data_IF_239053635510
#
_entry.id   IF_239053635510
#
_cell.length_a   1.000
_cell.length_b   1.000
_cell.length_c   1.000
_cell.angle_alpha   90.00
_cell.angle_beta   90.00
_cell.angle_gamma   90.00
#
_symmetry.space_group_name_H-M   'P 1'
#
loop_
_entity.id
_entity.type
_entity.pdbx_description
1 polymer ?
#
# COMPACT_ATOMS: atom_id res chain seq x y z
N UNK A 1 -7.41 -23.74 1.90
CA UNK A 1 -6.80 -22.89 3.06
C UNK A 1 -6.58 -21.44 3.10
N UNK A 2 -7.14 -21.25 3.88
CA UNK A 2 -7.63 -19.44 4.43
C UNK A 2 -6.28 -18.46 4.69
N UNK A 3 -6.21 -17.66 3.43
CA UNK A 3 -5.04 -16.51 3.48
C UNK A 3 -5.75 -15.06 3.79
N UNK A 4 -5.22 -14.41 5.13
CA UNK A 4 -5.70 -13.26 5.16
C UNK A 4 -4.97 -12.23 4.47
N UNK A 5 -5.74 -10.96 4.23
CA UNK A 5 -4.74 -9.63 3.84
C UNK A 5 -5.69 -8.98 4.00
N UNK A 6 -4.95 -7.77 2.67
CA UNK A 6 -5.40 -6.55 2.60
C UNK A 6 -5.79 -6.08 1.16
N UNK A 7 -7.19 -5.52 0.95
CA UNK A 7 -6.98 -5.05 -0.62
C UNK A 7 -7.43 -3.14 -0.89
N UNK A 8 -6.96 -2.71 -1.60
CA UNK A 8 -6.90 -1.40 -1.64
C UNK A 8 -7.80 -1.65 -2.38
N UNK A 9 -9.14 -0.26 -3.07
CA UNK A 9 -10.33 -0.09 -3.69
C UNK A 9 -10.31 1.57 -3.92
N UNK A 10 -10.89 1.93 -4.84
CA UNK A 10 -11.51 3.44 -5.26
C UNK A 10 -12.37 3.50 -4.20
N UNK A 11 -12.47 5.05 -3.57
CA UNK A 11 -13.56 5.18 -3.38
C UNK A 11 -15.19 4.33 -3.48
N UNK A 12 -16.32 3.89 -2.59
CA UNK A 12 -17.56 2.91 -2.63
C UNK A 12 -17.16 1.55 -3.04
N UNK A 13 -15.23 1.17 -2.72
CA UNK A 13 -15.42 -0.41 -2.57
C UNK A 13 -15.17 -0.32 -4.27
N UNK A 14 -14.75 0.01 -5.23
CA UNK A 14 -14.81 -0.33 -6.80
C UNK A 14 -13.26 -0.10 -7.18
N UNK A 15 -12.74 -1.26 -7.71
CA UNK A 15 -11.54 -1.28 -8.65
C UNK A 15 -11.55 -0.43 -9.68
N UNK A 16 -10.18 -0.51 -10.10
CA UNK A 16 -9.70 0.28 -11.36
C UNK A 16 -10.63 -0.08 -12.63
N UNK A 17 -11.63 -0.54 -12.43
CA UNK A 17 -12.60 -1.04 -13.91
C UNK A 17 -14.23 -1.30 -13.49
N UNK A 18 -14.28 -0.48 -12.41
CA UNK A 18 -15.47 -0.24 -11.93
C UNK A 18 -16.71 -1.09 -11.33
N UNK A 19 -15.73 -2.37 -11.14
CA UNK A 19 -16.66 -3.52 -10.51
C UNK A 19 -16.81 -2.99 -8.66
N UNK A 20 -17.88 -3.03 -8.41
CA UNK A 20 -18.37 -2.89 -7.27
C UNK A 20 -18.22 -4.34 -6.12
N UNK A 21 -17.49 -3.70 -5.08
CA UNK A 21 -17.48 -4.93 -4.34
C UNK A 21 -18.25 -4.90 -2.65
N UNK A 22 -18.98 -5.61 -1.87
CA UNK A 22 -19.51 -5.14 -0.94
C UNK A 22 -19.35 -6.05 0.19
N UNK A 23 -19.18 -5.48 1.26
CA UNK A 23 -18.84 -5.93 3.00
C UNK A 23 -19.73 -7.44 3.14
N UNK A 24 -18.64 -8.60 3.56
CA UNK A 24 -19.81 -9.75 3.65
C UNK A 24 -19.51 -10.54 2.51
N UNK A 25 -19.62 -10.00 1.22
CA UNK A 25 -19.77 -10.39 -0.06
C UNK A 25 -18.78 -11.62 -0.46
N UNK A 26 -18.79 -12.41 -0.81
CA UNK A 26 -17.59 -13.55 -2.05
C UNK A 26 -17.70 -13.42 -3.15
N UNK A 27 -16.73 -12.87 -3.59
CA UNK A 27 -16.62 -13.10 -5.36
C UNK A 27 -15.63 -14.39 -5.82
N UNK A 28 -16.05 -15.06 -6.59
CA UNK A 28 -15.37 -15.96 -7.38
C UNK A 28 -15.16 -15.76 -8.90
N UNK A 29 -14.07 -15.99 -9.55
CA UNK A 29 -14.08 -15.68 -10.81
C UNK A 29 -14.22 -16.87 -11.47
N UNK A 30 -14.43 -16.71 -12.98
CA UNK A 30 -14.55 -17.92 -14.61
C UNK A 30 -13.26 -18.28 -14.87
N UNK A 31 -13.17 -19.20 -14.90
CA UNK A 31 -11.99 -19.77 -15.35
C UNK A 31 -10.76 -19.91 -14.92
N UNK A 32 -9.48 -19.91 -15.44
CA UNK A 32 -8.10 -20.18 -14.63
C UNK A 32 -7.59 -19.03 -13.92
N UNK A 33 -7.15 -19.43 -12.54
CA UNK A 33 -6.49 -18.27 -11.74
C UNK A 33 -5.15 -17.97 -13.04
N UNK A 34 -5.09 -16.40 -12.82
CA UNK A 34 -3.83 -16.21 -13.64
C UNK A 34 -3.30 -14.96 -13.08
N UNK A 35 -2.01 -14.19 -12.46
CA UNK A 35 -1.41 -13.69 -11.78
C UNK A 35 -1.07 -12.66 -13.04
N UNK A 36 -1.36 -11.27 -12.53
CA UNK A 36 -0.76 -9.69 -13.19
C UNK A 36 -1.65 -9.14 -13.89
N UNK A 37 -1.32 -8.00 -14.58
CA UNK A 37 -1.86 -6.87 -15.13
C UNK A 37 -3.66 -7.24 -15.77
N UNK A 38 -3.38 -8.18 -17.08
CA UNK A 38 -3.93 -8.86 -17.77
C UNK A 38 -4.05 -10.42 -17.50
N UNK A 39 -3.90 -10.62 -16.11
CA UNK A 39 -3.85 -11.74 -15.64
C UNK A 39 -5.94 -12.06 -15.08
N UNK A 40 -6.14 -13.17 -14.71
CA UNK A 40 -7.56 -13.59 -14.13
C UNK A 40 -7.49 -14.13 -12.66
N UNK A 41 -8.37 -12.78 -11.87
CA UNK A 41 -8.28 -13.27 -10.03
C UNK A 41 -8.06 -11.48 -9.82
N UNK A 42 -8.28 -12.26 -7.79
CA UNK A 42 -8.40 -11.04 -7.02
C UNK A 42 -6.86 -10.94 -6.72
N UNK A 43 -6.17 -9.58 -6.71
CA UNK A 43 -5.26 -9.25 -5.95
C UNK A 43 -5.54 -8.76 -4.63
N UNK A 44 -4.50 -9.45 -3.37
CA UNK A 44 -4.34 -8.53 -2.18
C UNK A 44 -3.07 -9.08 -1.63
N UNK A 45 -2.52 -8.03 -0.63
CA UNK A 45 -1.60 -8.36 0.09
C UNK A 45 -1.98 -8.49 1.26
N UNK A 46 -0.53 -9.59 1.75
CA UNK A 46 -0.66 -9.86 3.39
C UNK A 46 -0.38 -8.45 4.44
N UNK A 47 0.40 -7.41 3.97
CA UNK A 47 0.59 -6.42 4.50
C UNK A 47 0.17 -4.94 3.76
N UNK A 48 -0.68 -4.36 4.59
CA UNK A 48 -1.32 -2.83 4.19
C UNK A 48 -0.83 -2.41 2.94
N UNK A 49 0.52 -1.56 3.54
CA UNK A 49 1.36 -0.99 2.98
C UNK A 49 1.47 -1.62 1.16
N UNK A 50 1.94 -2.35 1.14
CA UNK A 50 1.90 -3.23 0.01
C UNK A 50 0.70 -2.94 -0.85
N UNK A 51 -0.56 -2.91 -0.49
CA UNK A 51 -1.95 -2.66 -1.18
C UNK A 51 -1.69 -1.18 -1.93
N UNK A 52 -0.82 -0.41 -1.35
CA UNK A 52 -1.04 1.00 -1.35
C UNK A 52 0.06 1.44 -3.07
N UNK A 53 0.91 0.63 -3.18
CA UNK A 53 1.60 0.25 -4.55
C UNK A 53 0.78 0.52 -6.02
N UNK A 54 -0.42 -0.17 -6.17
CA UNK A 54 -1.45 0.05 -6.94
C UNK A 54 -1.82 1.90 -7.22
N UNK A 55 -2.03 2.03 -6.12
CA UNK A 55 -2.60 3.76 -6.25
C UNK A 55 -0.86 4.32 -6.29
N UNK A 56 -1.52 5.37 -7.24
CA UNK A 56 -0.75 6.59 -7.24
C UNK A 56 -1.14 7.48 -6.38
N UNK A 57 0.12 7.49 -5.38
CA UNK A 57 -0.22 8.29 -3.87
C UNK A 57 -0.68 9.19 -4.16
N UNK A 58 -1.49 10.15 -3.44
CA UNK A 58 -1.90 11.40 -3.08
C UNK A 58 -3.52 12.18 -3.55
N UNK A 59 -3.20 11.52 -5.11
CA UNK A 59 -5.06 12.60 -5.39
C UNK A 59 -6.28 11.90 -5.46
N UNK A 60 -6.19 10.47 -5.06
CA UNK A 60 -7.72 9.75 -5.07
C UNK A 60 -7.92 9.57 -3.55
N UNK A 61 -9.46 9.27 -2.79
CA UNK A 61 -9.67 8.87 -1.83
C UNK A 61 -9.70 7.37 -1.65
N UNK A 62 -8.75 6.55 -1.14
CA UNK A 62 -8.88 4.99 -1.38
C UNK A 62 -9.45 4.22 -0.26
N UNK A 63 -10.40 3.33 -0.11
CA UNK A 63 -10.51 2.05 0.58
C UNK A 63 -9.99 1.00 0.85
N UNK A 64 -9.76 0.57 1.91
CA UNK A 64 -8.89 -0.17 2.71
C UNK A 64 -9.93 -1.03 2.78
N UNK A 65 -10.00 -2.30 2.77
CA UNK A 65 -10.67 -3.61 3.59
C UNK A 65 -9.52 -4.74 3.54
N UNK A 66 -9.64 -5.45 4.92
CA UNK A 66 -9.77 -6.79 5.06
C UNK A 66 -10.38 -7.55 3.83
N UNK A 67 -9.25 -9.02 3.62
CA UNK A 67 -10.14 -9.71 2.84
C UNK A 67 -9.42 -11.19 3.20
N UNK A 68 -10.11 -12.19 2.63
CA UNK A 68 -9.88 -13.39 2.82
C UNK A 68 -9.84 -14.37 1.62
N UNK A 69 -9.14 -14.77 0.97
CA UNK A 69 -8.63 -15.64 0.32
C UNK A 69 -8.98 -16.99 0.12
N UNK A 70 -10.39 -17.62 -0.48
CA UNK A 70 -11.10 -19.09 -0.02
C UNK A 70 -10.63 -19.46 -1.30
N UNK A 71 -10.25 -19.51 -2.05
CA UNK A 71 -9.90 -20.69 -3.58
C UNK A 71 -8.50 -20.89 -3.26
N UNK A 72 -8.12 -20.90 -4.57
CA UNK A 72 -6.77 -21.23 -5.58
C UNK A 72 -5.88 -19.76 -5.42
N UNK A 73 -4.57 -19.91 -4.78
CA UNK A 73 -3.62 -18.88 -4.55
C UNK A 73 -2.61 -19.06 -5.26
N UNK A 74 -2.51 -17.78 -5.96
CA UNK A 74 -0.86 -17.73 -7.26
C UNK A 74 -0.27 -16.47 -6.31
N UNK A 75 1.25 -16.91 -5.76
CA UNK A 75 1.94 -15.89 -5.01
C UNK A 75 2.56 -14.99 -6.09
N UNK A 76 3.71 -14.14 -5.53
CA UNK A 76 3.61 -12.91 -6.78
C UNK A 76 5.59 -13.36 -6.69
N UNK A 77 5.93 -14.43 -7.40
CA UNK A 77 7.98 -14.16 -7.43
C UNK A 77 7.90 -13.60 -8.67
N UNK A 78 8.89 -12.48 -8.00
CA UNK A 78 9.48 -11.47 -8.91
C UNK A 78 10.65 -11.40 -8.56
N UNK A 79 11.99 -12.35 -8.75
CA UNK A 79 13.57 -12.07 -8.41
C UNK A 79 13.98 -10.93 -8.26
N UNK A 80 13.20 -9.77 -8.40
CA UNK A 80 13.50 -8.35 -8.46
C UNK A 80 12.96 -7.90 -7.63
N UNK A 81 11.66 -7.93 -7.60
CA UNK A 81 10.87 -7.64 -6.20
C UNK A 81 10.73 -8.19 -4.75
N UNK A 82 11.70 -9.03 -4.25
CA UNK A 82 11.22 -10.15 -3.14
C UNK A 82 10.70 -9.31 -1.96
N UNK A 83 10.53 -7.65 -1.97
CA UNK A 83 10.04 -7.24 -0.70
C UNK A 83 8.72 -7.22 -0.90
N UNK A 84 7.67 -7.39 -1.67
CA UNK A 84 6.17 -7.32 -1.67
C UNK A 84 5.71 -8.85 -2.02
N UNK A 85 4.77 -8.99 -0.90
CA UNK A 85 3.39 -10.20 -0.09
C UNK A 85 2.67 -9.77 -1.44
N UNK A 86 2.42 -9.93 -2.27
CA UNK A 86 1.95 -10.16 -3.46
C UNK A 86 0.61 -11.33 -3.54
N UNK A 87 -0.48 -11.76 -3.38
CA UNK A 87 -1.04 -12.73 -4.29
C UNK A 87 -1.98 -12.60 -4.80
N UNK A 88 -2.68 -13.58 -5.61
CA UNK A 88 -3.97 -13.51 -5.94
C UNK A 88 -4.65 -15.09 -6.11
N UNK A 89 -6.04 -14.89 -6.00
CA UNK A 89 -6.99 -15.63 -5.74
C UNK A 89 -7.74 -15.97 -6.81
N UNK A 90 -8.59 -16.79 -6.93
CA UNK A 90 -10.03 -16.64 -7.63
C UNK A 90 -11.07 -16.43 -6.88
N UNK A 91 -10.78 -17.06 -5.39
CA UNK A 91 -12.07 -16.11 -4.53
C UNK A 91 -12.24 -16.05 -3.58
N UNK A 92 -11.91 -14.50 -3.40
CA UNK A 92 -12.03 -13.65 -2.44
C UNK A 92 -13.24 -13.26 -1.64
N UNK A 93 -13.59 -13.17 -0.21
CA UNK A 93 -14.44 -12.43 0.74
C UNK A 93 -14.30 -10.79 1.29
N UNK A 94 -15.19 -10.29 0.72
CA UNK A 94 -14.64 -8.88 1.69
C UNK A 94 -15.16 -9.05 3.17
N UNK A 95 -13.87 -9.00 3.96
CA UNK A 95 -14.46 -9.11 5.30
C UNK A 95 -15.17 -7.67 5.91
N UNK A 96 -14.24 -6.80 6.43
CA UNK A 96 -14.61 -5.20 6.34
C UNK A 96 -13.57 -4.37 6.10
N UNK A 97 -14.28 -2.87 5.87
CA UNK A 97 -13.60 -1.79 5.66
C UNK A 97 -12.96 -1.35 6.52
N UNK A 98 -11.44 -0.85 6.76
CA UNK A 98 -10.59 -0.31 7.54
C UNK A 98 -11.10 1.11 7.89
N UNK A 99 -11.88 1.44 9.05
CA UNK A 99 -11.17 3.03 9.52
C UNK A 99 -9.85 3.91 9.13
N UNK A 100 -10.28 4.84 8.66
CA UNK A 100 -9.20 5.60 8.51
C UNK A 100 -8.19 6.01 9.68
N UNK A 101 -8.78 6.21 11.33
CA UNK A 101 -7.95 6.29 11.98
C UNK A 101 -7.08 4.70 13.10
N UNK A 102 -7.98 3.60 12.66
CA UNK A 102 -7.09 2.19 12.39
C UNK A 102 -5.99 2.76 11.42
N UNK A 103 -6.18 2.60 10.21
CA UNK A 103 -4.96 2.92 9.66
C UNK A 103 -3.58 3.79 9.49
N UNK A 104 -3.91 4.64 10.35
CA UNK A 104 -2.82 5.61 11.14
C UNK A 104 -2.49 5.04 12.22
N UNK A 105 -2.56 4.27 12.87
CA UNK A 105 -2.57 4.45 14.02
C UNK A 105 -1.78 2.70 14.04
N UNK A 106 -2.20 1.70 13.05
CA UNK A 106 -1.29 0.55 12.64
C UNK A 106 0.44 1.02 12.18
N UNK A 107 -0.15 2.70 11.76
CA UNK A 107 2.20 2.80 11.08
C UNK A 107 2.78 3.58 12.42
N UNK A 108 2.09 3.98 13.41
CA UNK A 108 2.85 4.37 14.51
C UNK A 108 4.21 4.15 15.29
N UNK A 109 4.15 2.56 14.61
CA UNK A 109 5.20 2.10 15.86
C UNK A 109 5.80 1.57 14.78
N UNK A 110 5.71 1.45 13.14
CA UNK A 110 6.10 0.11 12.34
C UNK A 110 7.47 0.81 12.39
N UNK A 111 9.05 0.12 11.76
CA UNK A 111 9.77 0.08 11.31
C UNK A 111 9.98 1.20 10.43
N UNK A 112 10.85 1.46 9.69
CA UNK A 112 11.35 2.76 8.96
C UNK A 112 10.35 2.17 7.62
N UNK A 113 10.92 1.42 7.16
CA UNK A 113 10.46 1.13 6.01
C UNK A 113 9.50 0.90 5.57
N UNK A 114 8.79 0.21 6.53
CA UNK A 114 6.58 0.06 5.99
C UNK A 114 6.16 1.27 6.45
N UNK A 115 6.59 2.45 7.07
CA UNK A 115 6.20 3.61 7.43
C UNK A 115 6.55 4.27 6.30
N UNK A 116 7.56 4.60 5.26
CA UNK A 116 8.31 4.81 4.23
C UNK A 116 7.26 4.61 2.98
N UNK A 117 6.94 3.38 2.89
CA UNK A 117 5.85 2.18 1.98
C UNK A 117 4.41 3.48 1.86
N UNK A 118 4.15 3.33 3.58
CA UNK A 118 2.95 4.47 3.79
C UNK A 118 2.25 5.09 3.09
N UNK A 119 3.49 6.50 4.00
CA UNK A 119 3.51 7.69 3.47
C UNK A 119 3.64 7.66 1.99
N UNK A 120 4.07 6.77 1.20
CA UNK A 120 4.37 6.87 -0.23
C UNK A 120 3.22 6.66 -0.81
N UNK A 121 2.19 6.23 -0.33
CA UNK A 121 0.71 5.74 -1.27
C UNK A 121 -0.47 6.43 -0.20
N UNK A 122 -0.38 6.18 0.99
CA UNK A 122 -1.30 6.91 1.63
C UNK A 122 -1.54 8.66 2.19
N UNK A 123 -2.47 9.03 1.41
CA UNK A 123 -2.48 10.51 1.42
C UNK A 123 -3.08 11.02 3.05
N UNK A 124 -2.18 11.77 3.85
CA UNK A 124 -1.97 12.13 5.39
C UNK A 124 -3.09 12.98 4.94
N UNK A 125 -3.73 13.84 6.23
CA UNK A 125 -4.57 15.16 6.61
C UNK A 125 -3.43 16.10 7.19
N UNK A 126 -3.40 17.09 7.59
CA UNK A 126 -2.41 17.93 7.83
C UNK A 126 -2.03 17.79 9.19
N UNK A 127 -3.05 17.08 10.27
CA UNK A 127 -2.77 16.73 11.65
C UNK A 127 -2.38 15.68 11.78
N UNK A 128 -2.28 14.49 10.47
CA UNK A 128 -1.68 13.01 10.28
C UNK A 128 -0.44 13.82 10.63
N UNK A 129 -0.25 14.46 9.61
CA UNK A 129 1.13 14.98 8.61
C UNK A 129 1.96 14.89 10.16
N UNK A 130 1.58 16.06 10.86
CA UNK A 130 2.27 17.10 11.50
C UNK A 130 2.34 15.78 12.97
N UNK A 131 1.63 14.96 13.23
CA UNK A 131 1.55 13.51 13.81
C UNK A 131 3.23 12.48 13.49
N UNK A 132 2.85 12.11 12.32
CA UNK A 132 3.93 11.63 11.73
C UNK A 132 5.27 12.03 11.29
N UNK A 133 5.67 13.12 11.32
CA UNK A 133 6.84 14.42 11.30
C UNK A 133 7.01 14.52 12.66
N UNK A 134 6.29 14.50 14.03
CA UNK A 134 6.43 14.48 15.15
C UNK A 134 7.06 13.41 15.71
N UNK A 135 6.85 12.49 15.54
CA UNK A 135 7.19 10.81 15.75
C UNK A 135 8.41 10.73 15.27
N UNK A 136 8.17 11.17 14.27
CA UNK A 136 9.71 10.22 12.96
C UNK A 136 10.73 11.54 12.77
N UNK A 137 10.66 12.93 13.75
CA UNK A 137 11.60 13.58 13.26
C UNK A 137 12.87 13.72 13.30
N UNK A 138 13.61 12.53 13.91
CA UNK A 138 14.86 12.11 13.84
C UNK A 138 15.38 11.23 12.59
N UNK A 139 14.07 10.59 12.03
CA UNK A 139 14.29 9.51 11.11
C UNK A 139 14.32 10.30 9.31
N UNK A 140 15.75 10.42 9.00
CA UNK A 140 16.23 11.46 8.05
C UNK A 140 15.67 10.17 6.77
N UNK A 141 14.88 9.18 6.39
CA UNK A 141 14.29 8.05 5.90
C UNK A 141 12.80 8.28 5.68
N UNK A 142 12.39 8.70 6.66
CA UNK A 142 10.99 9.08 7.03
C UNK A 142 10.64 10.44 6.61
N UNK A 143 10.85 10.80 6.73
CA UNK A 143 11.28 12.57 7.06
C UNK A 143 11.47 13.27 5.17
N UNK A 144 12.17 12.37 4.34
CA UNK A 144 12.80 12.28 3.23
C UNK A 144 11.24 11.77 2.17
N UNK A 145 10.45 10.82 2.48
CA UNK A 145 9.45 10.03 1.74
C UNK A 145 8.48 11.16 2.28
N UNK A 146 8.39 11.71 3.80
CA UNK A 146 7.15 12.84 3.83
C UNK A 146 7.12 14.20 3.08
N UNK A 147 8.41 14.79 2.96
CA UNK A 147 8.87 16.02 2.29
C UNK A 147 8.48 15.85 0.82
N UNK A 148 8.85 14.24 0.24
CA UNK A 148 8.75 14.16 -1.27
C UNK A 148 7.40 13.95 -1.67
N UNK A 149 6.49 12.49 -0.79
CA UNK A 149 5.18 12.18 -1.25
C UNK A 149 4.35 13.06 -0.68
N UNK A 150 4.36 13.47 0.35
CA UNK A 150 3.34 14.28 0.94
C UNK A 150 3.14 15.97 1.12
N UNK A 151 4.28 16.80 0.77
CA UNK A 151 4.40 18.08 0.34
C UNK A 151 4.81 18.44 -0.85
N UNK A 152 5.18 17.17 -1.63
CA UNK A 152 5.16 17.88 -3.08
C UNK A 152 7.00 18.37 -3.59
N UNK A 153 7.99 17.94 -2.32
CA UNK A 153 9.17 18.63 -2.14
C UNK A 153 10.05 17.81 -2.98
N UNK A 154 10.06 17.80 -3.94
CA UNK A 154 10.90 17.07 -5.26
C UNK A 154 12.63 17.29 -5.27
N UNK A 155 12.61 18.13 -4.19
CA UNK A 155 14.36 18.49 -4.47
C UNK A 155 15.08 17.36 -3.44
N UNK A 156 14.31 17.21 -2.54
CA UNK A 156 14.62 16.41 -1.26
C UNK A 156 15.79 15.11 -1.32
N UNK A 157 15.71 14.43 -2.64
CA UNK A 157 16.27 13.06 -3.10
C UNK A 157 17.70 14.03 -3.93
N UNK A 158 17.38 15.37 -4.55
CA UNK A 158 18.35 15.95 -5.35
C UNK A 158 19.40 16.31 -4.55
N UNK A 159 18.81 17.09 -3.01
CA UNK A 159 20.37 17.62 -2.32
C UNK A 159 20.77 16.54 -1.31
N UNK A 160 19.98 14.95 -1.37
CA UNK A 160 20.56 14.17 -0.88
C UNK A 160 22.28 13.14 -1.77
N UNK A 161 21.17 13.46 -3.31
CA UNK A 161 22.93 12.98 -4.03
C UNK A 161 23.77 14.00 -4.00
N UNK A 162 23.76 15.76 -4.06
CA UNK A 162 24.82 16.53 -3.75
C UNK A 162 25.48 15.87 -2.47
N UNK A 163 24.98 15.84 -1.65
CA UNK A 163 25.85 15.38 -0.51
C UNK A 163 26.37 14.16 -0.14
N UNK A 164 25.82 13.16 -0.71
CA UNK A 164 26.87 11.95 -1.08
C UNK A 164 28.03 12.36 -1.74
N UNK A 165 28.07 13.02 -3.23
CA UNK A 165 28.90 13.90 -3.86
C UNK A 165 29.96 14.10 -3.32
N UNK A 166 29.51 15.26 -2.20
CA UNK A 166 30.58 15.59 -1.63
C UNK A 166 31.94 15.50 -0.48
N UNK A 167 30.62 14.44 0.17
CA UNK A 167 31.33 13.25 1.08
C UNK A 167 32.36 12.07 -0.03
N UNK A 168 32.60 12.16 -1.00
CA UNK A 168 33.01 11.05 -1.86
C UNK A 168 34.35 12.00 -2.23
N UNK A 169 34.47 13.41 -2.04
CA UNK A 169 35.86 14.15 -2.72
C UNK A 169 36.01 14.82 -1.61
N UNK A 170 35.95 14.48 -0.12
CA UNK A 170 36.90 14.28 0.70
C UNK A 170 37.28 12.78 1.37
#
# INVERSE_FOLDING_TARGET
MELHGYKAFNKGLTNRYGKEFKVGETYEISGPLKFGNNGNGFHFCERLEDTLRYFPAMEEEIEIAEVTALGDIEEFEDEYYCYYDMYCTDKIRIDRVLERKEIIEMFLDKNNFRVMRFVQGFKLNPNELDLYKLIYESNICVMNAIAYYQEGDKEVYNRRAKLRRLRKTN
#
